data_IF_892893704351
#
_entry.id   IF_892893704351
#
_cell.length_a   1.000
_cell.length_b   1.000
_cell.length_c   1.000
_cell.angle_alpha   90.00
_cell.angle_beta   90.00
_cell.angle_gamma   90.00
#
_symmetry.space_group_name_H-M   'P 1'
#
loop_
_entity.id
_entity.type
_entity.pdbx_description
1 polymer ?
#
# COMPACT_ATOMS: atom_id res chain seq x y z
N UNK A 1 5.41 -3.68 -13.47
CA UNK A 1 5.71 -4.21 -12.06
C UNK A 1 4.71 -4.22 -10.72
N UNK A 2 5.15 -5.25 -9.91
CA UNK A 2 3.74 -5.35 -8.71
C UNK A 2 4.77 -4.99 -7.23
N UNK A 3 4.23 -3.95 -6.82
CA UNK A 3 4.65 -3.51 -5.31
C UNK A 3 3.69 -3.70 -4.46
N UNK A 4 4.02 -3.93 -2.99
CA UNK A 4 3.48 -4.11 -2.11
C UNK A 4 4.06 -3.67 -0.79
N UNK A 5 3.02 -2.74 0.12
CA UNK A 5 3.48 -1.71 1.32
C UNK A 5 3.05 -2.17 2.24
N UNK A 6 4.36 -2.61 3.25
CA UNK A 6 4.28 -2.86 4.58
C UNK A 6 4.34 -1.55 5.60
N UNK A 7 3.41 -1.20 6.22
CA UNK A 7 4.20 -0.03 7.40
C UNK A 7 3.31 0.81 6.28
N UNK A 8 2.25 1.63 6.73
CA UNK A 8 1.73 3.23 6.43
C UNK A 8 1.78 3.90 7.37
N UNK A 9 3.29 4.55 7.24
CA UNK A 9 3.93 5.63 8.32
C UNK A 9 4.05 6.60 7.20
N UNK A 10 4.56 7.81 8.21
CA UNK A 10 5.19 8.96 7.50
C UNK A 10 6.21 8.20 6.05
N UNK A 11 7.00 6.98 6.16
CA UNK A 11 7.72 6.95 5.19
C UNK A 11 7.38 6.08 3.73
N UNK A 12 5.90 5.97 4.34
CA UNK A 12 5.27 4.91 3.19
C UNK A 12 4.48 6.31 2.31
N UNK A 13 4.17 7.10 2.38
CA UNK A 13 3.84 7.97 1.61
C UNK A 13 4.74 8.58 0.53
N UNK A 14 6.04 8.38 0.96
CA UNK A 14 7.06 8.85 -0.15
C UNK A 14 7.20 7.12 -0.99
N UNK A 15 6.69 6.37 -0.64
CA UNK A 15 6.86 4.61 -1.23
C UNK A 15 5.24 5.15 -2.42
N UNK A 16 4.01 5.74 -1.92
CA UNK A 16 3.10 5.80 -2.84
C UNK A 16 3.41 6.35 -3.28
N UNK A 17 3.53 7.83 -3.11
CA UNK A 17 4.40 8.53 -4.49
C UNK A 17 5.48 8.31 -5.34
N UNK A 18 6.12 7.49 -5.34
CA UNK A 18 7.09 6.74 -6.24
C UNK A 18 6.19 5.66 -7.07
N UNK A 19 5.52 4.84 -6.88
CA UNK A 19 4.56 4.11 -7.21
C UNK A 19 3.90 4.57 -7.98
N UNK A 20 3.13 5.89 -7.92
CA UNK A 20 2.24 6.82 -8.98
C UNK A 20 3.27 7.21 -9.92
N UNK A 21 3.85 7.36 -9.58
CA UNK A 21 4.93 8.00 -10.58
C UNK A 21 6.10 7.53 -11.85
N UNK A 22 5.77 6.04 -11.35
CA UNK A 22 6.59 5.54 -12.20
C UNK A 22 5.36 3.73 -12.83
N UNK A 23 4.19 4.27 -12.60
CA UNK A 23 3.23 3.53 -12.96
C UNK A 23 3.49 1.97 -12.56
N UNK A 24 3.46 1.79 -11.30
CA UNK A 24 3.74 0.54 -10.62
C UNK A 24 2.36 -0.17 -10.62
N UNK A 25 1.99 -1.54 -10.25
CA UNK A 25 0.72 -1.84 -9.89
C UNK A 25 1.06 -2.38 -8.58
N UNK A 26 0.37 -1.34 -8.24
CA UNK A 26 0.32 -1.18 -6.27
C UNK A 26 -0.95 -2.25 -5.35
N UNK A 27 -0.44 -3.78 -5.54
CA UNK A 27 -1.28 -5.09 -5.71
C UNK A 27 -1.93 -4.58 -4.03
N UNK A 28 -1.19 -4.75 -2.79
CA UNK A 28 -2.09 -4.72 -1.96
C UNK A 28 -0.29 -3.78 -0.31
N UNK A 29 -1.64 -3.20 0.40
CA UNK A 29 -1.09 -2.31 1.28
C UNK A 29 -1.20 -3.12 2.69
N UNK A 30 -0.66 -2.90 3.83
CA UNK A 30 -0.45 -4.13 5.12
C UNK A 30 -0.31 -3.03 6.35
N UNK A 31 -0.68 -2.97 7.19
CA UNK A 31 -0.49 -2.23 8.60
C UNK A 31 -1.43 -3.20 9.86
N UNK A 32 -0.72 -2.81 10.90
CA UNK A 32 -1.47 -3.26 12.07
C UNK A 32 -2.67 -2.35 12.74
N UNK A 33 -2.45 -1.22 12.00
CA UNK A 33 -3.59 0.00 12.19
C UNK A 33 -4.28 0.00 10.96
N UNK A 34 -5.20 -0.47 10.88
CA UNK A 34 -6.24 -0.04 9.53
C UNK A 34 -6.30 1.00 9.33
N UNK A 35 -6.48 2.18 10.23
CA UNK A 35 -7.24 3.83 10.41
C UNK A 35 -5.61 4.30 9.58
N UNK A 36 -4.55 3.99 9.42
CA UNK A 36 -3.41 4.64 8.81
C UNK A 36 -3.22 4.63 7.61
N UNK A 37 -4.38 3.77 6.40
CA UNK A 37 -4.34 4.07 5.32
C UNK A 37 -4.63 4.79 4.88
N UNK A 38 -6.13 5.12 4.87
CA UNK A 38 -6.68 6.52 4.84
C UNK A 38 -5.58 7.67 5.01
N UNK A 39 -5.45 7.85 6.10
CA UNK A 39 -4.63 8.54 6.44
C UNK A 39 -3.41 8.89 5.39
N UNK A 40 -2.66 7.73 5.15
CA UNK A 40 -1.66 7.68 4.42
C UNK A 40 -1.38 8.09 3.22
N UNK A 41 -3.00 7.48 2.09
CA UNK A 41 -3.42 8.07 1.07
C UNK A 41 -3.37 9.38 1.03
N UNK A 42 -4.35 10.04 1.73
CA UNK A 42 -4.81 11.42 1.70
C UNK A 42 -3.51 12.46 1.76
N UNK A 43 -2.49 11.78 2.70
CA UNK A 43 -0.85 12.80 2.74
C UNK A 43 -0.12 12.85 1.38
N UNK A 44 -0.06 11.61 0.30
CA UNK A 44 0.70 11.16 -0.46
C UNK A 44 -0.07 12.01 -2.29
N UNK A 45 -1.78 12.09 -1.85
CA UNK A 45 -2.36 12.59 -2.41
C UNK A 45 -2.17 12.01 -3.89
N UNK A 46 -1.77 11.00 -4.59
CA UNK A 46 -2.40 10.00 -5.61
C UNK A 46 -3.17 9.25 -5.84
N UNK A 47 -4.58 9.83 -5.36
CA UNK A 47 -5.64 8.55 -5.20
C UNK A 47 -5.78 7.72 -4.21
N UNK A 48 -6.84 7.41 -4.19
CA UNK A 48 -7.57 6.17 -3.51
C UNK A 48 -7.16 4.68 -3.37
N UNK A 49 -6.52 4.76 -4.44
CA UNK A 49 -6.08 3.01 -4.76
C UNK A 49 -7.63 2.37 -4.38
N UNK A 50 -8.70 1.97 -4.95
CA UNK A 50 -9.55 1.67 -4.31
C UNK A 50 -9.40 -0.06 -4.47
N UNK A 51 -8.41 -0.78 -6.01
CA UNK A 51 -8.16 -1.80 -6.25
C UNK A 51 -7.19 -2.38 -5.32
N UNK A 52 -6.25 -1.49 -4.56
CA UNK A 52 -5.06 -2.05 -3.36
C UNK A 52 -5.75 -2.60 -2.35
N UNK A 53 -5.45 -4.27 -2.13
CA UNK A 53 -6.28 -4.73 -0.99
C UNK A 53 -5.17 -4.29 -0.13
N UNK A 54 -5.64 -4.36 1.38
CA UNK A 54 -5.90 -3.78 2.62
C UNK A 54 -5.94 -5.05 3.66
N UNK A 55 -4.46 -5.43 3.88
CA UNK A 55 -4.16 -6.48 5.22
C UNK A 55 -3.67 -5.76 6.90
N UNK A 56 -4.16 -6.39 7.33
CA UNK A 56 -3.55 -6.16 8.81
C UNK A 56 -2.73 -7.15 9.24
N UNK A 57 -2.77 -8.05 8.60
CA UNK A 57 -1.54 -9.38 8.97
C UNK A 57 -0.75 -9.07 8.13
N UNK A 58 0.71 -8.86 7.07
CA UNK A 58 1.46 -9.14 6.54
C UNK A 58 1.57 -10.81 5.41
N UNK A 59 1.71 -11.92 7.21
CA UNK A 59 1.35 -13.16 6.33
C UNK A 59 0.45 -13.54 5.68
N UNK A 60 -1.11 -12.82 5.80
CA UNK A 60 -1.93 -13.39 4.83
C UNK A 60 -1.37 -12.62 3.88
N UNK A 61 -1.11 -11.07 3.54
CA UNK A 61 -1.28 -10.36 2.55
C UNK A 61 -0.22 -11.27 1.40
N UNK A 62 0.86 -11.70 1.90
CA UNK A 62 1.96 -12.63 1.61
C UNK A 62 1.38 -13.80 0.75
N UNK A 63 0.45 -14.50 1.55
CA UNK A 63 -0.11 -16.02 1.40
C UNK A 63 -1.19 -15.71 0.14
N UNK A 64 -2.08 -15.06 0.18
CA UNK A 64 -2.95 -14.37 -0.87
C UNK A 64 -2.34 -13.91 -2.31
N UNK A 65 -1.30 -13.24 -2.35
CA UNK A 65 -0.68 -12.37 -3.38
C UNK A 65 1.08 -13.17 -3.66
N UNK A 66 1.04 -14.35 -3.93
CA UNK A 66 2.54 -14.76 -4.35
C UNK A 66 3.13 -14.69 -5.57
N UNK A 67 2.98 -13.75 -6.34
CA UNK A 67 3.53 -13.12 -6.89
C UNK A 67 4.28 -11.99 -6.61
N UNK A 68 3.97 -11.20 -5.20
CA UNK A 68 4.81 -9.91 -4.74
C UNK A 68 6.06 -11.23 -4.78
#
# INVERSE_FOLDING_TARGET
>A
MKYALIGCGRIAVNHVKAVAANSLEFIAMCDIDDSKFDIMLEKAGCGTFPDTKRYIDYRVMLAENPEI
#
